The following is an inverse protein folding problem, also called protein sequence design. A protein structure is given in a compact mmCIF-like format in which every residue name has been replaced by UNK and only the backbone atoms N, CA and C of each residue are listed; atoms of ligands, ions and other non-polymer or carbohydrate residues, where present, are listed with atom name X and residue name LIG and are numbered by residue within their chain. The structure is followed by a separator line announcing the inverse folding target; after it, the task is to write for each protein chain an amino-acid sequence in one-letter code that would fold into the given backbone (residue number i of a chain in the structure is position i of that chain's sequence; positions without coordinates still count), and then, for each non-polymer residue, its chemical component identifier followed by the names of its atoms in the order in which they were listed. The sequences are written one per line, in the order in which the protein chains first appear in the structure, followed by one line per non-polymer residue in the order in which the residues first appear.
data_IF_335886360489
#
_entry.id   IF_335886360489
#
_cell.length_a   1.000
_cell.length_b   1.000
_cell.length_c   1.000
_cell.angle_alpha   90.00
_cell.angle_beta   90.00
_cell.angle_gamma   90.00
#
_symmetry.space_group_name_H-M   'P 1'
#
loop_
_entity.id
_entity.type
_entity.pdbx_description
1 polymer ?
#
# COMPACT_ATOMS: atom_id res chain seq x y z
N UNK A 1 -17.13 8.91 -22.55
CA UNK A 1 -15.95 10.15 -21.77
C UNK A 1 -14.88 10.20 -21.59
N UNK A 2 -13.76 10.73 -22.03
CA UNK A 2 -12.45 10.77 -20.77
C UNK A 2 -12.28 10.63 -19.30
N UNK A 3 -11.88 8.89 -19.01
CA UNK A 3 -12.12 9.15 -17.57
C UNK A 3 -10.57 9.45 -16.94
N UNK A 4 -11.27 10.30 -15.58
CA UNK A 4 -10.07 11.27 -15.04
C UNK A 4 -10.06 10.32 -13.34
N UNK A 5 -8.67 9.53 -13.69
CA UNK A 5 -8.16 8.55 -12.76
C UNK A 5 -7.36 9.41 -11.56
N UNK A 6 -7.54 9.49 -10.58
CA UNK A 6 -6.80 9.69 -9.36
C UNK A 6 -6.39 8.85 -8.73
N UNK A 7 -4.67 9.00 -8.09
CA UNK A 7 -4.11 8.63 -7.20
C UNK A 7 -3.71 9.12 -6.19
N UNK A 8 -4.49 8.70 -4.68
CA UNK A 8 -3.86 8.99 -3.59
C UNK A 8 -3.16 8.53 -2.49
N UNK A 9 -3.23 7.05 -2.41
CA UNK A 9 -2.47 5.78 -1.82
C UNK A 9 -1.27 6.05 -2.22
N UNK A 10 -0.88 7.09 -1.94
CA UNK A 10 0.94 7.02 -2.57
C UNK A 10 1.00 8.57 -2.81
N UNK A 11 1.81 8.92 -3.75
CA UNK A 11 1.95 10.51 -4.21
C UNK A 11 0.60 10.93 -5.00
N UNK A 12 0.22 12.30 -4.76
CA UNK A 12 -0.94 12.50 -5.17
C UNK A 12 -0.85 12.63 -7.06
N UNK A 13 -1.75 12.02 -7.55
CA UNK A 13 -1.24 12.23 -9.23
C UNK A 13 -2.79 11.74 -9.89
N UNK A 14 -2.57 12.63 -10.78
CA UNK A 14 -4.34 12.50 -12.08
C UNK A 14 -3.93 12.38 -13.32
N UNK A 15 -4.44 11.73 -13.80
CA UNK A 15 -4.54 10.89 -15.53
C UNK A 15 -6.06 11.24 -16.34
N UNK A 16 -5.66 11.45 -17.08
CA UNK A 16 -7.15 11.64 -17.78
C UNK A 16 -6.78 10.50 -19.57
N UNK A 17 -7.39 9.48 -19.25
CA UNK A 17 -6.53 8.53 -20.53
C UNK A 17 -5.35 8.42 -19.65
N UNK A 18 -4.20 8.20 -20.89
CA UNK A 18 -3.00 7.51 -20.52
C UNK A 18 -2.20 8.70 -20.53
N UNK A 19 -2.56 9.91 -20.12
CA UNK A 19 -1.91 11.33 -19.97
C UNK A 19 -1.89 11.60 -18.54
N UNK A 20 -0.71 11.65 -17.89
CA UNK A 20 -0.84 12.47 -16.61
C UNK A 20 -1.25 13.97 -16.64
N UNK A 21 -1.57 14.51 -15.35
CA UNK A 21 -2.22 15.90 -15.75
C UNK A 21 -1.30 16.38 -14.69
N UNK A 22 -1.10 17.76 -14.71
CA UNK A 22 0.40 18.60 -13.79
C UNK A 22 -0.77 19.51 -12.83
N UNK A 23 -1.20 18.55 -11.70
CA UNK A 23 -2.20 18.98 -10.64
C UNK A 23 -1.10 20.20 -9.82
N UNK A 24 -0.08 20.91 -9.95
CA UNK A 24 0.72 21.80 -9.86
C UNK A 24 1.29 22.02 -8.14
N UNK A 25 1.46 22.67 -7.62
CA UNK A 25 2.09 22.66 -6.35
C UNK A 25 1.48 22.15 -5.55
N UNK A 26 2.20 21.21 -3.92
CA UNK A 26 1.83 20.31 -3.35
C UNK A 26 0.42 20.93 -2.51
N UNK A 27 0.46 22.21 -1.99
CA UNK A 27 -0.72 22.81 -1.22
C UNK A 27 -2.28 22.64 -2.36
N UNK A 28 -1.93 22.42 -2.98
CA UNK A 28 -3.11 22.61 -4.43
C UNK A 28 -3.45 21.05 -4.42
N UNK A 29 -2.57 20.43 -4.71
CA UNK A 29 -2.85 18.65 -4.67
C UNK A 29 -3.11 18.18 -3.62
N UNK A 30 -3.30 19.23 -2.22
CA UNK A 30 -3.19 18.64 -0.59
C UNK A 30 -5.05 18.99 -0.84
N UNK A 31 -5.89 19.91 -1.28
CA UNK A 31 -6.60 19.87 -1.64
C UNK A 31 -7.42 18.71 -2.29
N UNK A 32 -7.21 18.47 -3.26
CA UNK A 32 -7.44 17.09 -4.59
C UNK A 32 -7.27 15.77 -3.63
N UNK A 33 -6.45 15.70 -2.29
CA UNK A 33 -6.27 14.48 -1.65
C UNK A 33 -7.15 14.18 -0.57
N UNK A 34 -7.22 15.42 0.36
CA UNK A 34 -8.27 15.86 1.28
C UNK A 34 -9.91 15.16 0.86
N UNK A 35 -10.40 16.19 -0.44
CA UNK A 35 -11.55 15.54 -0.98
C UNK A 35 -11.89 13.79 -1.51
N UNK A 36 -10.30 13.46 -2.37
CA UNK A 36 -10.80 12.02 -1.84
C UNK A 36 -10.78 11.41 -0.78
N UNK A 37 -9.27 11.87 0.00
CA UNK A 37 -9.94 10.79 1.56
C UNK A 37 -11.57 11.30 2.00
N UNK A 38 -12.42 11.92 1.66
CA UNK A 38 -13.34 12.19 2.42
C UNK A 38 -14.19 11.53 1.21
N UNK A 39 -14.03 10.94 0.55
CA UNK A 39 -15.00 10.14 -0.22
C UNK A 39 -16.41 10.47 -0.83
N UNK A 40 -15.77 11.28 -1.23
CA UNK A 40 -17.19 12.12 -2.35
C UNK A 40 -18.04 13.06 -1.36
N UNK A 41 -18.12 12.96 -0.34
CA UNK A 41 -18.53 14.10 0.98
C UNK A 41 -18.25 14.99 0.78
N UNK A 42 -19.08 16.50 0.53
CA UNK A 42 -19.08 17.45 0.67
C UNK A 42 -17.91 18.03 1.95
N UNK A 43 -17.39 18.80 2.14
CA UNK A 43 -16.06 19.41 2.61
C UNK A 43 -16.41 21.30 2.61
N UNK A 44 -16.60 21.82 3.66
CA UNK A 44 -16.48 23.35 3.97
C UNK A 44 -14.98 23.98 3.34
N UNK A 45 -15.18 25.01 2.86
CA UNK A 45 -13.71 26.11 2.60
C UNK A 45 -12.94 25.69 3.78
N UNK A 46 -13.54 26.08 4.88
CA UNK A 46 -13.18 26.31 6.28
C UNK A 46 -12.17 24.59 6.88
N UNK A 47 -13.26 23.76 6.36
CA UNK A 47 -12.01 22.19 6.84
C UNK A 47 -11.20 22.20 6.06
N UNK A 48 -11.32 22.48 4.84
CA UNK A 48 -10.45 22.67 3.87
C UNK A 48 -8.72 23.22 4.16
N UNK A 49 -9.28 24.82 4.65
CA UNK A 49 -8.11 25.85 5.34
C UNK A 49 -7.75 25.04 6.65
N UNK A 50 -8.67 24.75 7.60
CA UNK A 50 -7.90 23.71 8.84
C UNK A 50 -6.85 22.70 8.44
N UNK A 51 -7.43 21.52 7.07
CA UNK A 51 -6.48 20.59 7.32
C UNK A 51 -4.98 21.02 6.21
N UNK A 52 -5.02 22.86 5.63
CA UNK A 52 -3.96 22.63 5.12
C UNK A 52 -2.81 23.73 5.82
N UNK A 53 -3.61 24.12 6.74
CA UNK A 53 -2.76 25.34 7.70
C UNK A 53 -2.87 24.82 9.02
N UNK A 54 -3.52 24.00 9.65
CA UNK A 54 -3.78 23.55 10.62
C UNK A 54 -3.90 24.71 11.87
N UNK A 55 -3.91 25.73 12.76
CA UNK A 55 -4.02 26.15 13.61
C UNK A 55 -3.14 27.78 13.09
N UNK A 56 -2.92 27.73 12.22
CA UNK A 56 -1.60 28.86 11.39
C UNK A 56 -2.00 29.34 9.66
N UNK A 57 -3.62 29.36 10.07
CA UNK A 57 -4.05 30.06 7.95
C UNK A 57 -3.24 31.67 7.96
N UNK A 58 -3.48 31.81 6.81
CA UNK A 58 -2.73 33.23 6.67
C UNK A 58 -4.53 34.16 6.30
N UNK A 59 -4.54 35.24 6.53
CA UNK A 59 -5.79 36.43 6.11
C UNK A 59 -6.29 35.25 4.80
N UNK A 60 -6.03 35.31 3.79
CA UNK A 60 -5.93 34.94 2.45
C UNK A 60 -6.28 33.41 2.19
N UNK A 61 -6.33 32.54 3.36
CA UNK A 61 -6.38 31.38 3.42
C UNK A 61 -7.87 30.64 2.51
N UNK A 62 -8.68 31.60 2.60
CA UNK A 62 -9.95 31.01 1.74
C UNK A 62 -9.91 31.77 0.49
N UNK A 63 -9.30 32.59 -0.35
CA UNK A 63 -9.33 33.33 -1.63
C UNK A 63 -7.57 32.33 -2.05
N UNK A 64 -7.20 31.48 -1.18
CA UNK A 64 -6.03 30.57 -2.05
C UNK A 64 -6.68 29.14 -2.03
N UNK A 65 -7.72 28.88 -1.14
CA UNK A 65 -8.09 27.51 -1.59
C UNK A 65 -9.03 27.45 -2.99
N UNK A 66 -10.42 28.79 -2.85
CA UNK A 66 -10.74 28.98 -4.05
C UNK A 66 -10.10 29.32 -5.47
N UNK A 67 -8.78 29.38 -4.88
CA UNK A 67 -8.32 29.39 -6.55
C UNK A 67 -7.36 28.20 -7.02
N UNK A 68 -7.14 27.53 -6.37
CA UNK A 68 -6.16 25.88 -6.10
C UNK A 68 -7.50 24.94 -6.80
N UNK A 69 -9.20 25.31 -6.36
CA UNK A 69 -10.11 24.71 -6.74
C UNK A 69 -10.54 25.28 -8.04
N UNK A 70 -10.21 26.43 -8.34
CA UNK A 70 -10.15 26.73 -9.99
C UNK A 70 -9.13 26.61 -10.35
N UNK A 71 -8.20 26.10 -10.64
CA UNK A 71 -7.06 25.70 -11.28
C UNK A 71 -7.49 24.14 -11.30
N UNK A 72 -7.27 23.56 -10.02
CA UNK A 72 -7.86 22.20 -10.70
C UNK A 72 -9.11 21.70 -11.46
N UNK A 73 -10.10 22.76 -11.17
CA UNK A 73 -11.34 22.42 -11.95
C UNK A 73 -10.89 22.57 -13.58
N UNK A 74 -9.90 23.64 -13.96
CA UNK A 74 -9.61 24.13 -15.72
C UNK A 74 -8.15 22.56 -15.74
N UNK A 75 -8.01 22.12 -15.03
CA UNK A 75 -6.44 20.67 -15.03
C UNK A 75 -7.13 19.50 -15.27
N UNK A 76 -8.41 19.20 -14.46
CA UNK A 76 -9.43 17.95 -14.66
C UNK A 76 -10.19 17.58 -15.76
N UNK A 77 -10.75 19.34 -16.05
CA UNK A 77 -12.14 19.45 -17.08
C UNK A 77 -11.35 20.22 -18.10
N UNK A 78 -10.53 20.59 -18.77
CA UNK A 78 -9.77 21.22 -19.45
C UNK A 78 -11.37 21.80 -20.64
N UNK A 79 -11.81 21.42 -21.23
CA UNK A 79 -13.03 20.80 -22.20
C UNK A 79 -14.35 21.81 -21.70
N UNK A 80 -14.16 21.81 -20.03
CA UNK A 80 -15.54 22.46 -19.76
C UNK A 80 -15.45 24.34 -19.95
N UNK A 81 -16.75 23.89 -20.26
CA UNK A 81 -17.27 25.07 -20.84
C UNK A 81 -17.13 26.49 -20.17
N UNK A 82 -16.79 28.04 -20.40
CA UNK A 82 -16.79 28.69 -19.43
C UNK A 82 -17.47 29.17 -18.91
N UNK A 83 -17.90 29.09 -17.68
CA UNK A 83 -18.56 29.60 -16.49
C UNK A 83 -19.84 28.52 -16.04
N UNK A 84 -19.68 27.45 -16.92
CA UNK A 84 -20.41 25.83 -16.15
C UNK A 84 -19.70 25.67 -14.87
N UNK A 85 -20.86 24.86 -14.53
CA UNK A 85 -20.48 23.76 -13.25
C UNK A 85 -19.37 23.01 -12.96
N UNK A 86 -18.77 22.67 -12.71
CA UNK A 86 -17.82 21.44 -12.27
C UNK A 86 -18.52 20.54 -12.58
N UNK A 87 -18.13 19.28 -12.91
CA UNK A 87 -19.08 17.70 -12.78
C UNK A 87 -18.02 17.15 -12.06
N UNK A 88 -16.21 16.70 -11.81
CA UNK A 88 -15.42 16.26 -11.11
C UNK A 88 -15.40 16.67 -9.53
N UNK A 89 -15.22 18.01 -9.72
CA UNK A 89 -15.26 19.08 -8.10
C UNK A 89 -16.67 19.89 -8.30
N UNK A 90 -17.65 19.45 -8.10
CA UNK A 90 -19.31 20.29 -7.97
C UNK A 90 -18.89 21.00 -6.46
N UNK A 91 -19.38 22.44 -6.85
CA UNK A 91 -19.90 23.41 -5.23
C UNK A 91 -21.40 22.49 -4.97
N UNK A 92 -21.55 22.34 -3.38
CA UNK A 92 -21.86 21.21 -2.60
C UNK A 92 -22.05 21.82 -1.45
N UNK A 93 -23.39 21.89 -0.63
CA UNK A 93 -23.96 22.41 0.02
C UNK A 93 -23.12 23.48 1.21
N UNK A 94 -22.43 24.40 0.22
CA UNK A 94 -21.85 25.42 1.12
C UNK A 94 -20.33 24.83 0.85
N UNK A 95 -20.08 23.61 0.39
CA UNK A 95 -18.42 22.76 0.13
C UNK A 95 -17.79 22.55 -0.95
N UNK A 96 -17.44 21.77 -0.90
CA UNK A 96 -16.80 21.48 -2.19
C UNK A 96 -16.41 19.81 -1.95
N UNK A 97 -16.81 18.81 -3.03
CA UNK A 97 -16.96 17.59 -2.90
C UNK A 97 -15.94 17.18 -4.28
N UNK A 98 -15.22 15.64 -4.38
CA UNK A 98 -14.98 15.00 -5.18
C UNK A 98 -16.05 13.99 -5.81
N UNK A 99 -16.15 13.97 -7.23
CA UNK A 99 -17.42 13.45 -7.94
C UNK A 99 -16.62 12.70 -8.69
N UNK A 100 -16.39 10.91 -8.99
CA UNK A 100 -15.84 9.94 -9.75
C UNK A 100 -16.72 9.06 -9.66
N UNK A 101 -16.34 7.68 -10.40
CA UNK A 101 -16.47 6.42 -10.34
C UNK A 101 -15.97 5.98 -9.42
N UNK A 102 -16.02 4.91 -8.50
CA UNK A 102 -15.57 4.44 -7.51
C UNK A 102 -14.34 3.90 -7.94
N UNK A 103 -14.14 3.19 -9.27
CA UNK A 103 -12.91 2.71 -9.67
C UNK A 103 -11.71 3.84 -10.30
N UNK A 104 -12.39 5.19 -10.40
CA UNK A 104 -11.35 5.95 -10.89
C UNK A 104 -10.27 6.97 -9.71
N UNK A 105 -11.07 6.21 -8.29
CA UNK A 105 -9.83 6.66 -7.32
C UNK A 105 -9.55 5.44 -6.41
N UNK A 106 -8.30 5.55 -6.35
CA UNK A 106 -7.22 3.76 -5.93
C UNK A 106 -7.71 3.70 -4.60
N UNK A 107 -8.24 4.94 -3.30
CA UNK A 107 -8.47 4.73 -2.17
C UNK A 107 -10.00 4.08 -2.17
N UNK A 108 -10.88 4.67 -2.95
CA UNK A 108 -12.55 4.66 -3.27
C UNK A 108 -12.56 2.91 -3.55
N UNK A 109 -11.27 2.16 -4.65
CA UNK A 109 -11.29 1.11 -5.18
C UNK A 109 -11.16 0.17 -4.18
N UNK A 110 -9.84 0.57 -2.93
CA UNK A 110 -9.28 -0.02 -2.00
C UNK A 110 -10.60 -0.23 -0.83
N UNK A 111 -11.16 0.53 -0.87
CA UNK A 111 -12.25 0.50 0.25
C UNK A 111 -13.60 -0.73 -0.44
N UNK A 112 -13.58 -0.16 -1.80
CA UNK A 112 -14.67 -1.42 -2.59
C UNK A 112 -14.17 -3.14 -2.52
N UNK A 113 -13.26 -2.74 -2.38
CA UNK A 113 -12.10 -4.12 -2.92
C UNK A 113 -12.65 -4.84 -0.92
N UNK A 114 -12.45 -4.13 -0.07
CA UNK A 114 -12.52 -4.53 1.06
C UNK A 114 -14.20 -4.68 1.49
N UNK A 115 -15.00 -3.78 1.07
CA UNK A 115 -16.56 -4.46 1.22
C UNK A 115 -16.90 -5.63 0.41
N UNK A 116 -16.27 -6.02 -0.67
CA UNK A 116 -16.41 -7.16 -1.14
C UNK A 116 -15.53 -8.46 -0.67
N UNK A 117 -14.58 -8.48 -0.03
CA UNK A 117 -14.43 -9.06 1.15
C UNK A 117 -14.96 -9.06 2.25
N UNK A 118 -15.40 -8.47 2.93
CA UNK A 118 -16.76 -8.48 4.26
C UNK A 118 -17.42 -9.57 3.85
N UNK A 119 -18.18 -9.55 2.85
CA UNK A 119 -19.26 -10.04 1.93
C UNK A 119 -19.17 -11.43 1.59
N UNK A 120 -18.05 -11.74 1.21
CA UNK A 120 -17.37 -13.14 0.79
C UNK A 120 -16.79 -14.27 2.55
N UNK A 121 -16.18 -12.96 3.13
CA UNK A 121 -15.82 -13.67 4.82
C UNK A 121 -16.89 -14.11 5.51
N UNK A 122 -18.23 -13.54 5.05
CA UNK A 122 -19.37 -13.88 6.05
C UNK A 122 -20.27 -15.14 5.29
N UNK A 123 -19.91 -15.82 4.28
CA UNK A 123 -19.98 -16.94 3.82
C UNK A 123 -18.79 -17.85 3.61
N UNK A 124 -17.64 -17.87 4.19
CA UNK A 124 -16.68 -18.83 4.51
C UNK A 124 -15.91 -19.08 3.42
N UNK A 125 -15.75 -17.89 2.29
CA UNK A 125 -14.80 -17.78 1.09
C UNK A 125 -13.54 -17.30 1.62
N UNK A 126 -12.94 -17.76 1.96
CA UNK A 126 -11.51 -17.55 2.75
C UNK A 126 -10.53 -17.21 1.37
N UNK A 127 -10.64 -18.16 0.44
CA UNK A 127 -9.74 -17.89 -0.88
C UNK A 127 -9.85 -16.42 -1.57
N UNK A 128 -11.59 -15.94 -1.88
CA UNK A 128 -11.40 -14.79 -2.58
C UNK A 128 -11.57 -14.31 -1.69
N UNK A 129 -11.43 -14.25 -0.69
CA UNK A 129 -11.08 -13.30 0.82
C UNK A 129 -10.12 -12.58 0.04
N UNK A 130 -8.97 -13.72 0.28
CA UNK A 130 -7.53 -13.62 0.39
C UNK A 130 -7.15 -12.81 -1.22
N UNK A 131 -7.74 -13.19 -2.02
CA UNK A 131 -7.47 -12.47 -3.50
C UNK A 131 -7.87 -11.30 -3.16
N UNK A 132 -9.09 -10.57 -2.76
CA UNK A 132 -9.78 -9.09 -2.57
C UNK A 132 -9.05 -8.53 -2.05
N UNK A 133 -8.25 -8.91 -0.93
CA UNK A 133 -7.18 -8.36 0.26
C UNK A 133 -5.67 -7.84 -0.32
N UNK A 134 -5.20 -8.54 -1.11
CA UNK A 134 -4.02 -8.59 -2.01
C UNK A 134 -4.36 -7.84 -3.16
N UNK A 135 -5.74 -7.50 -3.74
CA UNK A 135 -5.73 -6.97 -4.90
C UNK A 135 -5.92 -5.59 -3.92
N UNK A 136 -6.74 -5.57 -2.83
CA UNK A 136 -6.83 -4.03 -2.09
C UNK A 136 -5.24 -3.38 -2.01
N UNK A 137 -4.19 -4.26 -1.25
CA UNK A 137 -2.85 -3.83 -0.83
C UNK A 137 -1.87 -3.68 -2.21
N UNK A 138 -2.21 -4.08 -3.39
CA UNK A 138 -1.54 -3.81 -4.60
C UNK A 138 -2.10 -1.84 -5.01
N UNK A 139 -2.88 -1.50 -4.18
CA UNK A 139 -3.58 0.23 -4.86
C UNK A 139 -2.85 0.84 -3.48
N UNK A 140 -1.79 -0.03 -2.72
CA UNK A 140 -1.20 1.30 -1.46
C UNK A 140 0.37 1.38 -1.64
N UNK A 141 0.31 2.73 -2.15
CA UNK A 141 1.69 2.87 -2.76
C UNK A 141 2.65 3.61 -1.50
N UNK A 142 1.65 3.86 -0.55
CA UNK A 142 2.52 4.74 0.56
C UNK A 142 1.09 5.69 1.08
N UNK A 143 1.39 6.15 2.62
CA UNK A 143 0.46 6.79 3.25
C UNK A 143 -0.53 7.82 2.13
N UNK A 144 -1.61 8.40 2.37
CA UNK A 144 -2.60 9.49 1.42
C UNK A 144 -1.81 10.49 1.45
N UNK A 145 -1.50 10.97 0.14
CA UNK A 145 -0.64 11.76 -0.25
C UNK A 145 1.10 11.93 0.50
N UNK A 146 1.49 10.52 -0.01
CA UNK A 146 2.69 10.15 1.19
C UNK A 146 3.97 11.99 0.25
N UNK A 147 3.52 12.76 -0.55
CA UNK A 147 4.82 13.76 -1.29
C UNK A 147 4.12 15.19 -0.43
N UNK A 148 3.33 15.05 0.45
CA UNK A 148 2.09 16.30 1.15
C UNK A 148 2.48 15.99 2.85
N UNK A 149 3.32 16.48 2.99
CA UNK A 149 3.83 16.74 4.40
C UNK A 149 2.13 17.36 5.38
N UNK A 150 1.66 18.64 4.53
CA UNK A 150 0.58 19.24 5.19
C UNK A 150 -0.28 18.28 5.85
N UNK A 151 -0.61 17.55 4.92
CA UNK A 151 -1.86 16.07 5.10
C UNK A 151 -1.32 15.32 6.15
N UNK A 152 0.04 14.74 6.40
CA UNK A 152 0.31 13.98 6.76
C UNK A 152 -0.14 13.51 8.61
N UNK A 153 -0.57 14.53 9.52
CA UNK A 153 -1.34 14.75 10.81
C UNK A 153 -2.57 14.78 10.74
N UNK A 154 -3.31 14.91 9.77
CA UNK A 154 -4.61 15.44 9.24
C UNK A 154 -5.32 14.08 10.06
N UNK A 155 -6.39 13.84 10.81
CA UNK A 155 -7.18 13.07 11.13
C UNK A 155 -7.46 11.76 10.24
N UNK A 156 -8.56 11.86 9.13
CA UNK A 156 -9.00 11.45 8.04
C UNK A 156 -7.62 10.72 7.47
N UNK A 157 -6.61 11.08 7.63
CA UNK A 157 -5.53 10.48 6.81
C UNK A 157 -4.63 9.19 7.66
N UNK A 158 -4.59 9.79 8.71
CA UNK A 158 -4.26 8.76 9.49
C UNK A 158 -4.93 7.63 9.76
N UNK A 159 -6.48 8.04 9.70
CA UNK A 159 -7.68 6.78 9.79
C UNK A 159 -7.27 5.97 8.59
N UNK A 160 -7.12 6.39 7.21
CA UNK A 160 -6.65 5.51 6.28
C UNK A 160 -5.33 4.86 6.28
N UNK A 161 -4.52 5.49 7.30
CA UNK A 161 -3.38 4.64 7.77
C UNK A 161 -3.12 3.44 8.66
N UNK A 162 -4.50 3.56 9.28
CA UNK A 162 -4.77 2.41 10.42
C UNK A 162 -5.75 1.38 9.58
N UNK A 163 -6.09 1.92 8.55
CA UNK A 163 -7.18 1.02 7.66
C UNK A 163 -6.41 0.03 6.81
N UNK A 164 -5.74 0.79 6.43
CA UNK A 164 -4.87 -0.26 5.89
C UNK A 164 -3.78 -1.15 6.57
N UNK A 165 -3.47 -0.57 8.11
CA UNK A 165 -3.05 -2.02 9.12
C UNK A 165 -3.72 -2.71 9.67
N UNK A 166 -5.18 -2.64 9.98
CA UNK A 166 -6.49 -3.72 9.86
C UNK A 166 -6.35 -4.43 8.85
N UNK A 167 -6.21 -3.89 7.29
CA UNK A 167 -5.65 -5.09 5.96
C UNK A 167 -4.65 -5.91 6.04
N UNK A 168 -3.70 -5.40 6.53
CA UNK A 168 -2.62 -6.52 6.29
C UNK A 168 -2.48 -7.42 7.37
N UNK A 169 -3.03 -6.77 8.69
CA UNK A 169 -2.93 -8.07 9.31
C UNK A 169 -4.04 -9.17 9.17
N UNK A 170 -5.39 -8.57 8.58
CA UNK A 170 -6.26 -9.51 7.92
C UNK A 170 -5.81 -10.63 6.44
N UNK A 171 -5.44 -10.19 6.02
CA UNK A 171 -4.35 -10.66 4.71
C UNK A 171 -3.41 -11.52 5.41
N UNK A 172 -2.53 -11.33 6.57
CA UNK A 172 -1.65 -12.38 7.18
C UNK A 172 -2.46 -13.74 7.82
N UNK A 173 -3.86 -13.34 8.14
CA UNK A 173 -4.73 -14.05 8.79
C UNK A 173 -5.01 -15.26 7.90
N UNK A 174 -5.55 -14.12 6.73
CA UNK A 174 -6.70 -14.94 5.50
C UNK A 174 -5.33 -15.76 4.64
N UNK A 175 -4.11 -15.63 4.96
CA UNK A 175 -3.23 -16.60 3.64
C UNK A 175 -3.21 -17.86 4.45
N UNK A 176 -2.83 -17.29 5.81
CA UNK A 176 -2.35 -18.63 6.99
C UNK A 176 -3.35 -19.94 6.73
N UNK A 177 -4.69 -19.01 6.35
CA UNK A 177 -5.27 -20.03 6.98
C UNK A 177 -5.64 -20.76 5.02
N UNK A 178 -5.55 -19.83 4.16
CA UNK A 178 -5.51 -20.73 2.67
C UNK A 178 -4.67 -21.59 2.72
N UNK A 179 -3.48 -21.28 3.06
CA UNK A 179 -2.00 -22.23 3.09
C UNK A 179 -1.60 -21.00 1.58
N UNK A 180 -0.96 -20.18 1.47
CA UNK A 180 -0.56 -19.23 1.15
C UNK A 180 0.43 -18.35 1.42
N UNK A 181 1.39 -18.75 2.82
CA UNK A 181 1.77 -17.36 3.31
C UNK A 181 2.91 -17.04 2.19
N UNK A 182 3.77 -17.49 1.64
CA UNK A 182 5.18 -17.28 0.73
C UNK A 182 4.39 -15.96 0.28
N UNK A 183 3.40 -15.66 -0.71
CA UNK A 183 2.74 -14.57 -1.26
C UNK A 183 2.94 -13.11 -0.05
N UNK A 184 1.93 -13.64 1.00
CA UNK A 184 2.09 -12.98 1.71
C UNK A 184 2.96 -12.21 2.60
N UNK A 185 4.19 -13.06 2.68
CA UNK A 185 5.26 -12.47 3.53
C UNK A 185 6.14 -11.03 3.08
N UNK A 186 6.19 -10.71 1.46
CA UNK A 186 7.13 -9.69 1.13
C UNK A 186 5.98 -8.59 1.41
N UNK A 187 4.75 -8.65 1.39
CA UNK A 187 3.75 -7.55 1.66
C UNK A 187 3.65 -7.05 2.96
N UNK A 188 3.42 -7.90 3.81
CA UNK A 188 3.56 -7.79 5.60
C UNK A 188 4.85 -7.47 6.27
N UNK A 189 5.72 -7.95 5.58
CA UNK A 189 7.30 -7.75 6.08
C UNK A 189 7.42 -5.98 5.27
N UNK A 190 6.73 -5.58 4.70
CA UNK A 190 6.96 -4.24 3.82
C UNK A 190 6.42 -3.60 4.97
N UNK A 191 5.03 -4.04 5.12
CA UNK A 191 4.37 -2.93 6.32
C UNK A 191 4.45 -3.05 7.39
N UNK A 192 5.38 -3.85 8.05
CA UNK A 192 6.25 -3.98 9.13
C UNK A 192 7.14 -2.87 9.90
N UNK A 193 7.73 -2.59 8.31
CA UNK A 193 8.74 -1.84 8.49
C UNK A 193 8.59 -0.16 8.62
N UNK A 194 7.14 -0.27 8.22
CA UNK A 194 6.44 1.23 8.67
C UNK A 194 5.53 1.62 10.27
N UNK A 195 6.17 0.06 10.95
CA UNK A 195 5.39 0.01 11.72
C UNK A 195 6.03 -0.74 12.96
N UNK A 196 7.20 -0.03 13.50
CA UNK A 196 8.04 -0.71 14.45
C UNK A 196 7.63 -1.47 15.87
N UNK A 197 6.78 -0.90 16.37
CA UNK A 197 5.75 -1.17 17.30
C UNK A 197 4.78 -1.96 17.49
N UNK A 198 4.12 -2.11 16.16
CA UNK A 198 3.13 -3.16 16.16
C UNK A 198 3.21 -4.28 16.35
N UNK A 199 3.41 -4.73 17.43
CA UNK A 199 3.80 -6.33 18.20
C UNK A 199 3.15 -7.29 17.43
N UNK A 200 1.32 -6.75 17.11
CA UNK A 200 0.79 -8.23 16.93
C UNK A 200 1.01 -8.65 14.72
N UNK A 201 1.35 -7.45 14.58
CA UNK A 201 1.88 -7.07 13.33
C UNK A 201 3.34 -8.47 13.38
N UNK A 202 4.14 -7.89 13.74
CA UNK A 202 4.93 -9.07 14.28
C UNK A 202 4.78 -9.84 14.33
N UNK A 203 3.92 -10.33 15.52
CA UNK A 203 3.54 -11.59 15.17
C UNK A 203 2.93 -12.25 14.47
N UNK A 204 2.05 -11.98 13.60
CA UNK A 204 1.87 -12.67 12.34
C UNK A 204 3.22 -12.33 11.07
N UNK A 205 3.88 -11.96 11.38
CA UNK A 205 4.96 -12.42 10.41
C UNK A 205 5.84 -13.14 10.48
N UNK A 206 6.04 -13.26 12.35
CA UNK A 206 6.87 -14.86 12.25
C UNK A 206 6.16 -15.83 12.26
N UNK A 207 4.75 -16.10 12.28
CA UNK A 207 3.95 -16.68 11.86
C UNK A 207 3.64 -17.43 10.33
N UNK A 208 3.78 -16.04 9.20
CA UNK A 208 3.96 -16.54 8.07
C UNK A 208 5.18 -16.45 7.57
N UNK A 209 6.08 -16.41 8.12
CA UNK A 209 7.68 -17.19 8.06
C UNK A 209 7.81 -18.24 8.57
N UNK A 210 6.83 -18.75 9.56
CA UNK A 210 7.14 -19.91 9.73
C UNK A 210 6.45 -21.24 8.96
N UNK A 211 5.01 -20.40 8.49
CA UNK A 211 4.24 -21.49 7.59
C UNK A 211 4.87 -21.57 6.29
N UNK A 212 6.18 -20.55 5.95
CA UNK A 212 6.47 -21.10 4.49
C UNK A 212 8.18 -21.54 4.69
N UNK A 213 8.30 -22.25 6.01
CA UNK A 213 9.42 -22.75 6.29
C UNK A 213 10.66 -21.74 6.69
N UNK A 214 10.72 -20.44 6.48
CA UNK A 214 11.49 -19.41 6.75
C UNK A 214 11.71 -19.28 7.84
N UNK A 215 11.96 -20.63 8.47
CA UNK A 215 12.80 -19.98 10.39
C UNK A 215 13.40 -18.96 10.99
N UNK A 216 14.89 -18.88 9.60
CA UNK A 216 15.88 -18.12 10.28
C UNK A 216 15.26 -16.57 10.42
N UNK A 217 14.28 -16.05 9.38
CA UNK A 217 13.83 -14.97 8.63
C UNK A 217 12.49 -14.60 10.17
N UNK A 218 12.08 -15.73 10.75
CA UNK A 218 11.16 -15.72 12.09
C UNK A 218 11.92 -15.64 13.04
N UNK A 219 13.24 -15.70 13.42
CA UNK A 219 13.72 -15.62 14.07
C UNK A 219 14.40 -14.47 14.55
N UNK A 220 14.98 -13.67 13.16
CA UNK A 220 15.79 -12.35 13.14
C UNK A 220 14.59 -11.29 13.26
N UNK A 221 12.92 -11.55 12.56
CA UNK A 221 11.96 -10.84 13.17
C UNK A 221 11.74 -10.56 14.50
N UNK A 222 11.50 -11.00 15.49
CA UNK A 222 11.33 -11.26 16.86
C UNK A 222 12.65 -10.87 17.59
N UNK A 223 13.69 -11.02 17.31
CA UNK A 223 15.23 -10.55 17.99
C UNK A 223 15.09 -8.86 17.32
N UNK A 224 14.99 -8.60 16.45
CA UNK A 224 14.71 -7.41 15.65
C UNK A 224 14.01 -6.79 16.75
N UNK A 225 12.17 -6.82 16.75
CA UNK A 225 11.45 -6.00 17.38
C UNK A 225 11.73 -5.99 18.68
N UNK A 226 12.44 -6.86 19.48
CA UNK A 226 12.38 -6.84 20.62
C UNK A 226 13.73 -6.36 21.35
N UNK A 227 14.91 -6.34 20.31
CA UNK A 227 15.64 -5.20 20.84
C UNK A 227 15.33 -3.67 20.31
N UNK A 228 14.69 -3.37 19.96
CA UNK A 228 13.89 -2.10 19.56
C UNK A 228 12.88 -1.59 20.74
N UNK A 229 12.12 -2.69 20.54
CA UNK A 229 10.96 -2.08 22.33
C UNK A 229 11.94 -1.62 23.80
N UNK A 230 12.68 -2.34 23.62
CA UNK A 230 14.13 -2.50 24.74
C UNK A 230 14.37 -1.02 24.67
N UNK A 231 15.60 -0.93 23.30
CA UNK A 231 16.41 -0.01 22.99
C UNK A 231 15.48 1.43 23.12
N UNK A 232 14.45 1.24 22.29
CA UNK A 232 13.64 2.88 22.42
C UNK A 232 12.36 3.25 23.25
N UNK A 233 11.82 2.18 23.85
CA UNK A 233 10.96 1.98 24.61
C UNK A 233 11.25 1.46 26.52
N UNK A 234 12.27 0.61 26.58
CA UNK A 234 12.24 0.52 27.55
C UNK A 234 11.37 -0.99 28.05
N UNK A 235 10.51 -1.23 27.00
CA UNK A 235 9.71 -2.35 26.92
C UNK A 235 10.29 -3.33 26.98
N UNK A 236 9.66 -4.88 27.38
CA UNK A 236 9.70 -6.21 27.25
C UNK A 236 8.83 -6.64 26.23
N UNK A 237 9.00 -7.54 25.36
CA UNK A 237 8.23 -8.30 24.20
C UNK A 237 6.60 -8.58 24.93
N UNK A 238 5.61 -8.19 24.36
CA UNK A 238 4.12 -8.45 24.57
C UNK A 238 4.14 -9.84 24.44
N UNK A 239 2.66 -10.71 25.06
CA UNK A 239 1.42 -11.91 24.98
C UNK A 239 2.20 -11.95 23.11
N UNK A 240 1.47 -11.36 22.99
CA UNK A 240 1.23 -11.70 21.57
C UNK A 240 3.09 -11.89 20.42
N UNK A 241 3.58 -11.22 20.48
CA UNK A 241 4.88 -11.71 20.15
C UNK A 241 6.09 -12.67 20.25
N UNK A 242 5.51 -12.78 21.91
CA UNK A 242 5.99 -13.73 22.87
C UNK A 242 5.38 -15.04 22.43
N UNK A 243 4.26 -15.02 22.20
CA UNK A 243 3.39 -16.56 21.79
C UNK A 243 3.89 -16.55 20.48
N UNK A 244 3.63 -15.68 19.40
CA UNK A 244 4.03 -16.30 17.92
C UNK A 244 5.71 -16.76 18.30
N UNK A 245 6.64 -16.33 18.77
CA UNK A 245 7.75 -16.55 18.82
C UNK A 245 7.86 -18.33 19.60
N UNK A 246 7.25 -18.13 20.72
CA UNK A 246 6.95 -19.95 21.59
C UNK A 246 6.36 -20.69 20.56
N UNK A 247 5.49 -20.44 19.58
CA UNK A 247 5.42 -21.20 18.52
C UNK A 247 6.35 -22.09 17.82
N UNK A 248 6.75 -21.06 16.89
CA UNK A 248 8.00 -21.82 16.48
C UNK A 248 9.24 -22.48 17.16
N UNK A 249 9.27 -21.88 18.59
CA UNK A 249 10.37 -23.00 19.35
C UNK A 249 9.74 -24.25 19.67
N UNK A 250 8.28 -24.73 19.70
CA UNK A 250 7.69 -25.89 20.03
C UNK A 250 7.77 -26.58 18.72
N UNK A 251 7.49 -26.07 17.37
CA UNK A 251 7.60 -26.60 16.28
C UNK A 251 9.12 -27.54 16.12
N UNK A 252 8.88 -29.21 16.05
CA UNK A 252 9.83 -29.91 16.33
C UNK A 252 9.97 -30.31 14.48
N UNK A 253 9.49 -29.69 13.41
CA UNK A 253 9.86 -30.08 12.31
C UNK A 253 10.94 -29.89 11.65
N UNK A 254 12.08 -31.11 11.07
CA UNK A 254 13.27 -31.24 11.03
C UNK A 254 13.14 -30.13 9.73
N UNK A 255 14.57 -29.07 9.72
CA UNK A 255 14.83 -28.16 8.48
C UNK A 255 15.04 -28.75 7.67
N UNK A 256 14.29 -28.50 6.94
CA UNK A 256 14.81 -28.92 5.52
C UNK A 256 16.03 -27.89 5.23
N UNK A 257 17.28 -28.19 5.23
CA UNK A 257 18.19 -27.58 4.54
C UNK A 257 17.64 -27.31 3.16
N UNK A 258 17.54 -26.17 2.62
CA UNK A 258 17.10 -25.74 1.18
C UNK A 258 18.26 -26.82 0.43
N UNK A 259 17.94 -27.91 -0.09
CA UNK A 259 19.20 -28.71 -0.53
C UNK A 259 19.93 -27.66 -2.11
N UNK A 260 21.09 -26.86 -2.33
CA UNK A 260 21.40 -26.08 -3.25
C UNK A 260 20.49 -27.02 -4.66
N UNK A 261 20.13 -26.22 -5.41
CA UNK A 261 19.84 -27.01 -7.03
C UNK A 261 21.11 -27.70 -7.30
N UNK A 262 20.69 -28.73 -7.39
CA UNK A 262 21.54 -30.05 -7.33
C UNK A 262 22.41 -29.36 -9.01
N UNK A 263 23.48 -29.09 -9.24
CA UNK A 263 24.09 -28.49 -10.39
C UNK A 263 24.10 -29.73 -11.31
N UNK A 264 23.43 -29.49 -11.93
CA UNK A 264 23.67 -30.80 -13.19
C UNK A 264 24.88 -31.07 -13.82
N UNK A 265 25.52 -31.75 -13.31
CA UNK A 265 26.82 -32.05 -14.68
C UNK A 265 26.55 -31.40 -15.58
N UNK A 266 27.14 -30.21 -15.96
CA UNK A 266 27.45 -29.74 -17.42
C UNK A 266 28.21 -31.13 -18.42
N UNK A 267 27.65 -31.16 -19.01
CA UNK A 267 27.89 -31.97 -20.17
C UNK A 267 29.07 -32.20 -20.79
N UNK A 268 30.09 -32.79 -20.18
CA UNK A 268 31.25 -33.14 -20.67
C UNK A 268 31.08 -32.93 -22.71
N UNK A 269 31.86 -31.53 -23.17
CA UNK A 269 32.07 -32.01 -24.50
C UNK A 269 33.56 -32.54 -24.55
N UNK A 270 33.81 -33.49 -25.25
CA UNK A 270 34.79 -34.52 -25.59
C UNK A 270 35.08 -34.03 -26.91
N UNK A 271 36.42 -33.09 -26.93
CA UNK A 271 36.76 -32.69 -27.97
C UNK A 271 37.24 -33.62 -28.61
N UNK A 272 36.35 -33.75 -29.62
CA UNK A 272 37.18 -34.94 -30.90
C UNK A 272 38.53 -34.06 -31.62
N UNK A 273 39.11 -35.07 -31.83
CA UNK A 273 40.84 -34.96 -32.29
C UNK A 273 40.87 -34.42 -33.73
N UNK A 274 41.38 -33.66 -34.37
CA UNK A 274 41.60 -32.79 -35.22
C UNK A 274 42.52 -34.48 -36.36
N UNK A 275 42.19 -35.13 -37.61
CA UNK A 275 42.89 -35.87 -37.97
C UNK A 275 44.05 -35.41 -38.63
N UNK A 276 45.40 -35.81 -39.08
CA UNK A 276 46.65 -35.32 -39.59
C UNK A 276 46.24 -35.34 -40.91
N UNK A 277 46.58 -34.68 -42.14
CA UNK A 277 46.89 -34.78 -42.83
C UNK A 277 47.94 -34.75 -43.62
N UNK A 278 48.85 -36.21 -44.34
CA UNK A 278 50.26 -36.81 -44.69
C UNK A 278 50.60 -35.92 -45.67
N UNK A 279 52.63 -35.82 -45.30
CA UNK A 279 53.23 -35.55 -46.83
C UNK A 279 53.75 -37.41 -46.75
N UNK A 280 53.46 -37.69 -48.36
CA UNK A 280 54.77 -38.00 -48.50
C UNK A 280 54.98 -37.65 -50.55
N UNK A 281 55.89 -37.62 -50.51
CA UNK A 281 55.93 -37.48 -52.15
C UNK A 281 56.21 -38.83 -53.11
N UNK A 282 57.19 -39.22 -54.08
CA UNK A 282 58.04 -37.80 -54.63
C UNK A 282 57.48 -37.12 -55.29
#
# INVERSE_FOLDING_TARGET
MPTVGITVLGPVQAWRDDQELPLGPPQQRSVLALLAVVGGQPITTREIVEALWDSQPPRSAVNVVQTYLKRLRRILEPERPPRSASTLLPARHGGYALRAEPEAVDLWRFRGLLGRARELHRIGDHRRVTTLLADALRQWHGPPGADLPALAQHHRVRAVVEEYGAVVRWYAQASLVTGAPGEAVPVVAQAATGRPFDEPLHAQLIRLYHAAGQRSEAVRVFQSCRRRLHDELGLDPGPELTGAFGELLRDQRPWSRAVPPELKPAPTTVRTGRPPLGRTGP
#
